data_IF_921322026017
#
_entry.id   IF_921322026017
#
_cell.length_a   1.000
_cell.length_b   1.000
_cell.length_c   1.000
_cell.angle_alpha   90.00
_cell.angle_beta   90.00
_cell.angle_gamma   90.00
#
_symmetry.space_group_name_H-M   'P 1'
#
loop_
_entity.id
_entity.type
_entity.pdbx_description
1 polymer ?
#
# COMPACT_ATOMS: atom_id res chain seq x y z
N UNK A 1 -14.78 3.58 -11.73
CA UNK A 1 -15.61 4.64 -11.42
C UNK A 1 -15.02 5.91 -12.56
N UNK A 2 -15.65 6.47 -13.41
CA UNK A 2 -15.58 7.59 -13.49
C UNK A 2 -14.88 8.66 -12.98
N UNK A 3 -14.24 9.42 -13.41
CA UNK A 3 -13.99 10.73 -12.60
C UNK A 3 -14.38 11.89 -13.85
N UNK A 4 -14.85 13.06 -13.41
CA UNK A 4 -15.31 13.25 -11.67
C UNK A 4 -16.08 11.99 -11.76
N UNK A 5 -16.40 11.85 -10.23
CA UNK A 5 -17.74 11.06 -9.58
C UNK A 5 -18.85 11.59 -9.58
N UNK A 6 -19.47 11.11 -10.41
CA UNK A 6 -20.57 11.42 -10.57
C UNK A 6 -21.97 11.28 -9.08
N UNK A 7 -21.53 9.48 -8.97
CA UNK A 7 -22.29 9.11 -8.08
C UNK A 7 -21.51 8.07 -7.02
N UNK A 8 -21.66 7.78 -5.72
CA UNK A 8 -20.80 7.15 -4.55
C UNK A 8 -21.47 5.92 -4.91
N UNK A 9 -20.65 4.61 -4.75
CA UNK A 9 -21.05 3.14 -4.54
C UNK A 9 -21.63 2.59 -3.37
N UNK A 10 -21.68 3.54 -2.83
CA UNK A 10 -22.43 3.77 -0.98
C UNK A 10 -23.87 3.38 -1.05
N UNK A 11 -24.28 2.32 -1.56
CA UNK A 11 -25.96 1.86 -1.74
C UNK A 11 -25.89 0.33 -1.85
N UNK A 12 -27.41 0.39 -1.65
CA UNK A 12 -27.72 -1.37 -1.42
C UNK A 12 -27.65 -2.15 -3.11
N UNK A 13 -28.39 -0.91 -4.49
CA UNK A 13 -28.38 -1.38 -5.51
C UNK A 13 -27.41 -0.50 -6.45
N UNK A 14 -26.27 -0.80 -7.24
CA UNK A 14 -26.25 -0.67 -8.21
C UNK A 14 -25.82 -1.08 -9.56
N UNK A 15 -26.11 -0.46 -10.66
CA UNK A 15 -26.15 -0.53 -11.75
C UNK A 15 -24.67 -0.31 -12.48
N UNK A 16 -23.92 -1.41 -13.04
CA UNK A 16 -22.22 -1.57 -13.61
C UNK A 16 -22.92 -2.01 -15.09
N UNK A 17 -21.95 -1.78 -16.13
CA UNK A 17 -21.93 -2.51 -17.54
C UNK A 17 -20.72 -3.93 -17.29
N UNK A 18 -21.30 -5.20 -17.70
CA UNK A 18 -20.82 -6.34 -17.43
C UNK A 18 -18.93 -6.45 -17.26
N UNK A 19 -18.93 -5.57 -18.28
CA UNK A 19 -17.34 -5.64 -18.27
C UNK A 19 -16.59 -4.85 -17.09
N UNK A 20 -16.88 -4.28 -16.34
CA UNK A 20 -16.70 -3.66 -15.27
C UNK A 20 -17.01 -4.30 -13.66
N UNK A 21 -17.74 -5.77 -13.77
CA UNK A 21 -17.77 -6.86 -13.20
C UNK A 21 -16.69 -7.88 -13.63
N UNK A 22 -16.02 -8.55 -12.39
CA UNK A 22 -15.37 -9.66 -11.77
C UNK A 22 -15.57 -10.45 -11.35
N UNK A 23 -16.30 -12.16 -11.46
CA UNK A 23 -16.65 -13.02 -10.56
C UNK A 23 -15.92 -13.46 -9.31
N UNK A 24 -16.21 -13.10 -8.32
CA UNK A 24 -15.71 -13.07 -7.11
C UNK A 24 -16.31 -14.44 -6.16
N UNK A 25 -17.02 -15.21 -7.07
CA UNK A 25 -16.90 -16.71 -6.53
C UNK A 25 -15.76 -17.33 -5.46
N UNK A 26 -16.62 -17.71 -4.57
CA UNK A 26 -15.05 -18.62 -3.22
C UNK A 26 -14.57 -17.40 -2.67
N UNK A 27 -14.89 -16.22 -2.55
CA UNK A 27 -13.95 -14.92 -1.50
C UNK A 27 -15.59 -14.71 -1.31
N UNK A 28 -15.38 -14.11 -0.47
CA UNK A 28 -16.59 -13.46 0.85
C UNK A 28 -16.23 -12.11 0.02
N UNK A 29 -18.01 -11.65 0.97
CA UNK A 29 -17.73 -10.19 0.56
C UNK A 29 -17.10 -8.99 0.73
N UNK A 30 -16.54 -9.53 2.12
CA UNK A 30 -15.16 -8.69 2.91
C UNK A 30 -13.93 -8.95 2.20
N UNK A 31 -13.76 -9.73 1.09
CA UNK A 31 -12.87 -10.02 0.90
C UNK A 31 -12.59 -9.91 -0.44
N UNK A 32 -13.86 -10.00 -1.65
CA UNK A 32 -14.17 -9.59 -2.51
C UNK A 32 -13.99 -8.05 -2.73
N UNK A 33 -14.38 -6.89 -1.40
CA UNK A 33 -13.92 -5.73 -1.03
C UNK A 33 -12.72 -4.80 -1.19
N UNK A 34 -12.21 -6.11 -1.17
CA UNK A 34 -10.08 -5.74 -0.63
C UNK A 34 -9.81 -5.76 -2.64
N UNK A 35 -10.34 -6.12 -3.10
CA UNK A 35 -9.67 -6.45 -4.85
C UNK A 35 -9.28 -5.13 -5.40
N UNK A 36 -9.81 -4.32 -5.13
CA UNK A 36 -9.38 -3.02 -5.65
C UNK A 36 -8.66 -2.23 -5.12
N UNK A 37 -8.19 -2.27 -3.74
CA UNK A 37 -6.62 -1.68 -3.13
C UNK A 37 -6.24 -2.97 -3.20
N UNK A 38 -6.19 -3.94 -3.13
CA UNK A 38 -4.93 -5.11 -3.81
C UNK A 38 -4.75 -4.63 -5.20
N UNK A 39 -5.23 -4.47 -6.40
CA UNK A 39 -5.44 -3.81 -7.28
C UNK A 39 -4.35 -2.61 -7.39
N UNK A 40 -4.73 -1.72 -6.97
CA UNK A 40 -3.75 -0.68 -6.54
C UNK A 40 -2.63 -0.99 -6.54
N UNK A 41 -2.04 -1.63 -5.36
CA UNK A 41 -1.02 -2.54 -4.81
C UNK A 41 0.10 -3.31 -5.92
N UNK A 42 -0.76 -4.21 -6.69
CA UNK A 42 -0.44 -4.81 -7.30
C UNK A 42 -0.17 -4.26 -9.05
N UNK A 43 -0.48 -2.90 -8.86
CA UNK A 43 -0.01 -2.14 -10.16
C UNK A 43 1.13 -1.51 -9.45
N UNK A 44 1.46 -0.89 -8.81
CA UNK A 44 2.61 0.08 -8.31
C UNK A 44 4.04 -1.51 -8.72
N UNK A 45 3.87 -2.57 -8.01
CA UNK A 45 4.46 -3.84 -7.99
C UNK A 45 5.02 -3.71 -9.43
N UNK A 46 4.09 -4.46 -10.37
CA UNK A 46 4.43 -3.98 -11.43
C UNK A 46 4.79 -2.95 -12.15
N UNK A 47 4.53 -1.25 -11.69
CA UNK A 47 5.35 -0.73 -11.96
C UNK A 47 6.94 0.19 -11.35
N UNK A 48 7.21 -1.16 -10.48
CA UNK A 48 8.50 -1.52 -9.40
C UNK A 48 9.29 -2.09 -10.35
N UNK A 49 8.65 -2.90 -11.20
CA UNK A 49 9.55 -4.17 -12.45
C UNK A 49 9.93 -5.35 -11.48
N UNK A 50 11.07 -5.63 -11.24
CA UNK A 50 11.48 -7.18 -11.13
C UNK A 50 11.63 -6.87 -9.28
N UNK A 51 10.99 -7.32 -8.83
CA UNK A 51 10.65 -7.76 -7.19
C UNK A 51 11.68 -8.86 -6.55
N UNK A 52 11.82 -9.85 -7.42
CA UNK A 52 12.46 -10.78 -6.89
C UNK A 52 13.82 -10.80 -6.63
N UNK A 53 14.49 -10.92 -5.70
CA UNK A 53 15.62 -11.18 -4.81
C UNK A 53 15.70 -9.62 -4.72
N UNK A 54 14.59 -8.72 -4.53
CA UNK A 54 15.28 -7.30 -3.95
C UNK A 54 14.50 -6.88 -2.86
N UNK A 55 15.63 -6.08 -2.31
CA UNK A 55 15.51 -5.31 -0.91
C UNK A 55 14.51 -4.23 -1.40
N UNK A 56 13.39 -4.03 -0.39
CA UNK A 56 11.99 -3.46 -0.62
C UNK A 56 12.20 -2.40 0.51
N UNK A 57 12.06 -1.07 0.43
CA UNK A 57 11.89 0.01 1.82
C UNK A 57 10.24 0.04 1.04
N UNK A 58 9.10 0.14 2.23
CA UNK A 58 8.07 0.80 2.02
C UNK A 58 7.57 1.91 3.27
N UNK A 59 7.56 3.03 2.84
CA UNK A 59 6.99 4.25 3.50
C UNK A 59 5.39 4.13 3.48
N UNK A 60 4.67 4.72 5.32
CA UNK A 60 3.69 4.16 5.44
C UNK A 60 3.01 2.79 5.16
N UNK A 61 2.22 2.42 6.38
CA UNK A 61 2.08 1.00 6.38
C UNK A 61 0.02 1.27 6.68
N UNK A 62 -0.79 2.17 6.14
CA UNK A 62 -1.53 2.46 6.21
C UNK A 62 -2.17 0.89 5.49
N UNK A 63 -3.40 1.00 5.13
CA UNK A 63 -4.09 -0.42 3.91
C UNK A 63 -3.63 -0.79 2.96
N UNK A 64 -2.76 0.95 2.24
CA UNK A 64 -2.26 0.54 0.76
C UNK A 64 -0.75 -0.25 1.09
N UNK A 65 0.07 0.34 1.96
CA UNK A 65 1.17 0.31 2.09
C UNK A 65 0.93 -1.28 3.02
N UNK A 66 0.53 -1.76 3.70
CA UNK A 66 0.56 -2.80 4.20
C UNK A 66 0.31 -4.02 3.57
N UNK A 67 -0.92 -3.72 2.48
CA UNK A 67 -1.19 -4.37 0.90
C UNK A 67 0.33 -4.60 0.11
N UNK A 68 0.68 -3.96 -0.05
CA UNK A 68 2.54 -3.47 -0.97
C UNK A 68 3.31 -4.45 0.02
N UNK A 69 3.09 -4.67 0.88
CA UNK A 69 4.37 -5.32 1.87
C UNK A 69 4.18 -6.77 1.50
N UNK A 70 2.40 -7.20 1.61
CA UNK A 70 2.21 -8.89 1.09
C UNK A 70 1.96 -8.68 -0.41
N UNK A 71 1.99 -8.04 -1.18
CA UNK A 71 2.05 -7.87 -2.77
C UNK A 71 3.65 -8.32 -2.89
N UNK A 72 4.46 -7.44 -2.77
CA UNK A 72 6.24 -7.51 -2.27
C UNK A 72 6.48 -8.96 -2.42
N UNK A 73 6.15 -9.25 -0.81
CA UNK A 73 6.09 -11.10 -0.58
C UNK A 73 6.07 -12.31 -1.46
N UNK A 74 4.64 -11.51 -1.96
CA UNK A 74 4.55 -12.52 -2.81
C UNK A 74 4.75 -12.42 -4.66
N UNK A 75 5.72 -11.22 -4.78
CA UNK A 75 6.23 -11.15 -5.96
C UNK A 75 8.28 -11.41 -5.49
N UNK A 76 8.43 -11.83 -4.38
CA UNK A 76 9.72 -12.62 -3.87
C UNK A 76 10.57 -11.29 -3.41
N UNK A 77 10.32 -10.46 -2.99
CA UNK A 77 11.29 -9.91 -2.69
C UNK A 77 12.31 -10.37 -1.39
N UNK A 78 13.74 -10.16 -1.74
CA UNK A 78 14.12 -10.58 -0.53
C UNK A 78 14.03 -10.26 1.30
N UNK A 79 14.07 -8.68 1.41
CA UNK A 79 13.91 -8.14 2.57
C UNK A 79 12.81 -7.10 2.09
N UNK A 80 12.14 -7.09 3.22
CA UNK A 80 11.17 -5.87 2.99
C UNK A 80 11.32 -5.25 4.64
N UNK A 81 11.36 -4.06 4.56
CA UNK A 81 11.73 -2.91 5.20
C UNK A 81 10.09 -1.97 5.44
N UNK A 82 9.72 -1.85 6.82
CA UNK A 82 8.40 -0.89 6.51
C UNK A 82 9.08 0.24 7.79
N UNK A 83 8.33 1.29 7.18
CA UNK A 83 8.40 2.50 8.11
C UNK A 83 6.88 2.76 8.58
N UNK A 84 6.61 3.46 9.47
CA UNK A 84 5.19 4.90 9.71
C UNK A 84 5.54 5.16 11.44
N UNK A 85 4.66 5.89 11.29
CA UNK A 85 4.40 6.53 13.01
C UNK A 85 3.62 6.15 13.96
N UNK A 86 3.00 5.29 13.25
CA UNK A 86 1.93 4.38 13.85
C UNK A 86 2.59 3.16 14.44
N UNK A 87 2.51 2.60 15.86
CA UNK A 87 2.63 1.04 16.13
C UNK A 87 1.40 0.28 15.22
N UNK A 88 0.50 1.27 15.66
CA UNK A 88 -0.62 0.04 15.45
C UNK A 88 0.05 -0.58 13.33
N UNK A 89 -0.49 0.36 12.56
CA UNK A 89 -0.12 0.46 11.16
C UNK A 89 1.43 -0.52 11.02
N UNK A 90 2.33 -0.93 11.95
CA UNK A 90 3.53 -0.98 12.30
C UNK A 90 3.20 -2.99 12.08
N UNK A 91 2.31 -3.33 13.26
CA UNK A 91 1.94 -4.88 13.36
C UNK A 91 1.26 -5.12 12.62
N UNK A 92 0.22 -4.63 12.05
CA UNK A 92 0.21 -5.42 10.67
C UNK A 92 0.76 -5.32 9.72
N UNK A 93 1.74 -4.50 8.96
CA UNK A 93 2.85 -4.69 7.88
C UNK A 93 3.57 -5.87 8.47
N UNK A 94 4.17 -5.82 9.86
CA UNK A 94 4.83 -7.25 10.63
C UNK A 94 4.10 -9.20 9.87
N UNK A 95 2.22 -8.60 10.25
CA UNK A 95 1.88 -9.70 10.16
C UNK A 95 1.47 -10.18 8.96
N UNK A 96 1.99 -9.51 7.97
CA UNK A 96 1.69 -9.73 6.62
C UNK A 96 3.25 -9.67 5.62
N UNK A 97 3.92 -9.77 6.36
CA UNK A 97 5.64 -9.99 5.81
C UNK A 97 6.34 -9.47 5.92
N UNK A 98 5.94 -8.39 6.42
CA UNK A 98 7.86 -7.54 6.60
C UNK A 98 8.64 -7.96 7.26
N UNK A 99 10.17 -7.72 6.92
CA UNK A 99 11.19 -8.48 7.82
C UNK A 99 11.04 -7.73 9.13
N UNK A 100 11.13 -6.24 8.86
CA UNK A 100 11.35 -5.48 10.43
C UNK A 100 10.55 -4.06 9.77
N UNK A 101 10.36 -3.72 10.75
CA UNK A 101 9.19 -2.54 10.94
C UNK A 101 10.26 -1.43 11.81
N UNK A 102 10.06 -0.26 11.56
CA UNK A 102 10.95 1.20 12.30
C UNK A 102 9.48 2.18 12.63
N UNK A 103 9.65 2.74 13.39
CA UNK A 103 8.86 3.36 14.00
C UNK A 103 9.38 5.07 13.75
N UNK A 104 8.98 5.42 12.97
CA UNK A 104 9.91 7.02 12.19
C UNK A 104 10.02 8.10 13.83
N UNK A 105 8.89 8.07 14.28
CA UNK A 105 8.46 8.91 15.65
C UNK A 105 9.59 8.60 15.81
N UNK A 106 10.13 7.64 16.54
CA UNK A 106 11.01 6.95 18.21
C UNK A 106 12.37 6.51 17.53
N UNK A 107 12.12 6.08 16.50
CA UNK A 107 13.41 5.19 15.70
C UNK A 107 14.03 5.70 14.61
N UNK A 108 13.21 6.79 14.47
CA UNK A 108 14.33 7.53 13.09
C UNK A 108 15.62 7.52 12.46
N UNK A 109 16.21 7.36 13.49
CA UNK A 109 17.98 7.57 13.34
C UNK A 109 18.51 5.51 13.09
N UNK A 110 17.90 4.96 12.93
CA UNK A 110 17.71 3.79 12.62
C UNK A 110 17.63 3.82 11.14
N UNK A 111 16.93 4.11 10.70
CA UNK A 111 16.96 4.79 8.63
C UNK A 111 18.19 5.37 8.53
N UNK A 112 19.41 6.28 9.25
CA UNK A 112 20.80 6.56 8.87
C UNK A 112 21.70 4.83 8.73
N UNK A 113 21.40 3.66 9.18
CA UNK A 113 21.90 2.68 9.14
C UNK A 113 21.57 2.16 7.07
N UNK A 114 20.68 2.32 6.92
CA UNK A 114 20.58 2.03 5.49
C UNK A 114 20.49 3.10 4.15
N UNK A 115 21.07 4.64 5.11
CA UNK A 115 21.58 5.55 4.10
C UNK A 115 23.10 5.41 3.68
N UNK A 116 23.70 4.54 4.61
CA UNK A 116 25.37 4.51 4.41
C UNK A 116 25.60 3.51 3.02
N UNK A 117 26.54 3.95 2.46
CA UNK A 117 27.29 3.37 1.55
C UNK A 117 26.09 3.95 0.05
N UNK A 118 25.45 5.14 0.32
CA UNK A 118 24.84 5.38 -1.00
C UNK A 118 23.40 5.24 -1.03
N UNK A 119 22.79 4.18 -0.04
CA UNK A 119 21.82 3.71 -0.06
C UNK A 119 21.69 2.05 0.16
N UNK A 120 20.78 1.24 0.63
CA UNK A 120 20.91 0.06 0.99
C UNK A 120 19.47 -0.91 -0.20
N UNK A 121 18.23 -0.09 -0.31
CA UNK A 121 17.22 -0.51 -1.19
C UNK A 121 17.16 -0.73 -2.35
N UNK A 122 17.07 -1.13 -3.15
CA UNK A 122 16.61 -1.38 -4.87
C UNK A 122 15.63 -0.84 -4.94
N UNK A 123 14.64 -0.87 -4.14
CA UNK A 123 13.13 -0.65 -4.48
C UNK A 123 12.29 0.38 -3.47
N UNK A 124 11.82 1.23 -3.14
CA UNK A 124 10.87 2.00 -2.56
C UNK A 124 9.76 1.77 -3.07
N UNK A 125 8.76 1.87 -2.13
CA UNK A 125 7.10 2.22 -2.43
C UNK A 125 6.60 3.48 -1.03
N UNK A 126 6.64 4.44 -1.92
CA UNK A 126 6.05 5.34 -0.92
C UNK A 126 4.62 5.57 -1.18
N UNK A 127 4.43 5.19 0.19
CA UNK A 127 2.78 4.88 0.37
C UNK A 127 1.98 6.14 1.57
N UNK A 128 3.01 6.95 2.11
CA UNK A 128 2.53 7.67 3.17
C UNK A 128 2.10 9.15 2.68
N UNK A 129 2.41 9.73 1.52
CA UNK A 129 2.41 10.83 0.49
C UNK A 129 2.89 12.10 1.77
N UNK A 130 4.12 11.84 2.34
CA UNK A 130 4.44 12.94 3.20
C UNK A 130 5.88 13.46 2.79
N UNK A 131 6.27 14.04 2.95
CA UNK A 131 7.52 14.55 2.73
C UNK A 131 9.08 14.56 3.14
N UNK A 132 8.78 13.96 4.23
CA UNK A 132 9.18 12.72 4.62
C UNK A 132 9.60 11.64 4.45
N UNK A 133 8.65 10.77 4.11
CA UNK A 133 8.74 9.20 3.64
C UNK A 133 9.50 9.56 2.38
N UNK A 134 9.00 10.82 0.93
CA UNK A 134 9.65 10.70 0.23
C UNK A 134 10.98 10.87 0.06
N UNK A 135 11.51 11.98 1.14
CA UNK A 135 13.11 11.76 1.58
C UNK A 135 14.05 10.50 2.10
N UNK A 136 13.05 9.95 3.15
CA UNK A 136 13.91 8.90 3.68
C UNK A 136 13.72 7.90 2.44
N UNK A 137 12.89 7.66 1.53
CA UNK A 137 12.89 6.63 0.65
C UNK A 137 14.59 6.93 -0.64
N UNK A 138 13.94 8.16 -0.98
CA UNK A 138 15.16 8.51 -1.77
C UNK A 138 16.92 8.51 -1.03
N UNK A 139 16.71 8.71 0.32
CA UNK A 139 18.28 8.96 1.00
C UNK A 139 18.83 7.22 0.69
N UNK A 140 17.57 6.42 1.22
CA UNK A 140 17.83 4.83 1.08
C UNK A 140 17.96 4.08 0.41
N UNK A 141 17.68 4.55 -1.34
CA UNK A 141 17.79 3.66 -2.34
C UNK A 141 19.72 3.86 -2.66
N UNK A 142 19.83 2.71 -3.00
CA UNK A 142 20.73 2.68 -3.89
C UNK A 142 21.27 3.41 -5.18
N UNK A 143 22.18 3.45 -5.65
CA UNK A 143 22.30 4.09 -7.33
C UNK A 143 21.38 3.41 -7.92
N UNK A 144 20.98 3.85 -9.00
CA UNK A 144 19.74 3.34 -9.50
C UNK A 144 18.82 2.78 -9.54
N UNK A 145 18.42 2.95 -7.95
CA UNK A 145 17.32 2.24 -7.19
C UNK A 145 15.85 3.09 -8.04
N UNK A 146 14.83 2.66 -7.71
CA UNK A 146 13.44 3.03 -7.68
C UNK A 146 12.71 2.96 -7.02
N UNK A 147 12.10 4.59 -6.94
CA UNK A 147 11.30 5.24 -5.50
C UNK A 147 9.94 4.82 -6.91
N UNK A 148 8.95 4.03 -6.38
CA UNK A 148 7.29 4.31 -6.33
C UNK A 148 6.71 4.90 -5.75
N UNK A 149 5.93 6.23 -6.40
CA UNK A 149 5.36 7.07 -5.70
C UNK A 149 3.78 6.85 -5.99
N UNK A 150 2.84 6.24 -4.83
CA UNK A 150 1.81 5.66 -4.39
C UNK A 150 0.63 6.67 -3.26
N UNK A 151 1.84 7.03 -2.63
CA UNK A 151 0.76 7.79 -1.77
C UNK A 151 0.08 9.13 -2.30
N UNK A 152 -0.92 9.62 -1.87
CA UNK A 152 -1.45 11.21 -2.17
C UNK A 152 -0.88 11.90 -1.27
N UNK A 153 -0.14 12.82 -1.86
CA UNK A 153 -0.24 14.33 -0.51
C UNK A 153 -0.32 15.66 -1.85
N UNK A 154 0.41 16.66 -0.95
CA UNK A 154 0.32 18.35 -1.88
C UNK A 154 1.78 17.74 -2.34
N UNK A 155 2.14 18.90 -2.63
CA UNK A 155 3.18 19.71 -3.29
C UNK A 155 4.43 19.13 -2.51
N UNK A 156 5.41 18.46 -2.24
CA UNK A 156 6.48 18.68 -1.42
C UNK A 156 7.92 19.12 -2.15
N UNK A 157 8.66 19.47 -1.59
CA UNK A 157 9.82 19.19 -1.82
C UNK A 157 10.75 17.53 -1.76
N UNK A 158 11.82 17.88 -2.95
CA UNK A 158 12.49 16.12 -2.75
C UNK A 158 14.14 16.79 -3.31
N UNK A 159 15.17 16.03 -2.46
CA UNK A 159 16.43 16.31 -3.04
C UNK A 159 16.72 15.48 -4.29
N UNK A 160 16.74 16.76 -5.37
CA UNK A 160 16.26 16.43 -6.59
C UNK A 160 18.39 16.15 -6.99
N UNK A 161 19.00 16.83 -6.26
CA UNK A 161 20.55 16.49 -6.38
C UNK A 161 20.71 15.24 -6.27
N UNK A 162 20.26 14.36 -4.83
CA UNK A 162 20.26 13.04 -4.76
C UNK A 162 20.39 12.15 -5.99
N UNK A 163 19.08 12.67 -6.42
CA UNK A 163 17.73 11.85 -7.09
C UNK A 163 18.77 11.66 -8.32
N UNK A 164 19.43 12.98 -9.08
CA UNK A 164 20.39 12.83 -10.59
C UNK A 164 21.68 12.15 -9.85
N UNK A 165 22.29 12.28 -8.87
CA UNK A 165 23.75 11.84 -8.28
C UNK A 165 23.64 10.56 -8.16
N UNK A 166 22.22 9.71 -7.68
CA UNK A 166 21.79 8.61 -7.17
C UNK A 166 21.99 7.77 -9.20
N UNK A 167 21.26 8.36 -10.02
CA UNK A 167 20.61 8.17 -11.37
C UNK A 167 19.10 7.20 -10.58
N UNK A 168 18.53 8.03 -9.90
CA UNK A 168 17.37 7.33 -9.27
C UNK A 168 15.84 6.96 -10.77
N UNK A 169 15.11 6.00 -10.62
CA UNK A 169 14.14 5.96 -11.40
C UNK A 169 13.06 6.41 -10.34
N UNK A 170 12.07 7.71 -10.53
CA UNK A 170 10.71 8.10 -9.81
C UNK A 170 9.97 7.43 -11.22
N UNK A 171 8.87 6.80 -10.29
CA UNK A 171 7.84 6.55 -11.01
C UNK A 171 6.54 6.77 -10.27
N UNK A 172 5.56 7.43 -10.68
CA UNK A 172 4.16 7.53 -10.86
C UNK A 172 3.69 6.36 -10.17
N UNK A 173 2.57 5.59 -9.79
CA UNK A 173 1.57 4.53 -9.71
C UNK A 173 -0.01 5.45 -9.18
N UNK A 174 -0.99 5.57 -10.19
CA UNK A 174 -1.82 6.00 -9.76
C UNK A 174 -2.76 4.79 -10.37
N UNK A 175 -4.04 4.12 -9.25
CA UNK A 175 -5.19 3.26 -9.47
C UNK A 175 -4.53 1.73 -9.97
N UNK A 176 -5.23 1.50 -10.87
CA UNK A 176 -5.00 0.30 -11.66
C UNK A 176 -5.63 -0.34 -12.97
N UNK A 177 -5.15 -0.93 -14.03
CA UNK A 177 -5.26 -1.47 -15.05
C UNK A 177 -6.01 -2.69 -14.97
N UNK A 178 -5.33 -3.56 -15.87
CA UNK A 178 -5.94 -5.10 -15.60
C UNK A 178 -5.45 -5.41 -14.25
N UNK A 179 -4.98 -5.19 -12.77
CA UNK A 179 -4.60 -5.77 -11.69
C UNK A 179 -6.14 -6.13 -10.94
N UNK A 180 -7.39 -5.83 -11.48
CA UNK A 180 -8.24 -6.08 -10.97
C UNK A 180 -8.82 -7.79 -10.54
N UNK A 181 -8.56 -7.91 -12.04
CA UNK A 181 -9.14 -8.91 -12.07
C UNK A 181 -8.10 -10.06 -11.46
N UNK A 182 -6.34 -10.13 -11.70
CA UNK A 182 -5.15 -10.68 -10.93
C UNK A 182 -5.37 -10.52 -9.49
N UNK A 183 -5.89 -9.40 -8.98
CA UNK A 183 -6.47 -9.18 -6.95
C UNK A 183 -7.10 -10.21 -6.87
N UNK A 184 -8.53 -10.45 -7.39
CA UNK A 184 -9.33 -11.41 -7.20
C UNK A 184 -8.81 -13.16 -7.55
N UNK A 185 -8.33 -13.04 -8.53
CA UNK A 185 -7.63 -14.70 -8.65
C UNK A 185 -6.63 -14.91 -7.31
N UNK A 186 -5.84 -13.50 -7.07
CA UNK A 186 -5.17 -14.42 -6.08
C UNK A 186 -5.47 -14.34 -4.66
N UNK A 187 -6.60 -13.71 -4.52
CA UNK A 187 -7.33 -14.08 -3.08
C UNK A 187 -7.81 -15.52 -3.30
N UNK A 188 -8.43 -15.43 -4.59
CA UNK A 188 -9.01 -17.09 -4.46
C UNK A 188 -8.53 -17.95 -4.62
N UNK A 189 -6.70 -18.55 -4.97
CA UNK A 189 -6.30 -18.76 -5.28
C UNK A 189 -5.46 -19.13 -3.72
N UNK A 190 -5.84 -18.26 -2.62
CA UNK A 190 -5.13 -17.87 -1.78
C UNK A 190 -3.68 -17.74 -1.68
N UNK A 191 -3.57 -17.00 -3.08
CA UNK A 191 -1.93 -16.56 -2.68
C UNK A 191 -1.02 -15.13 -1.83
N UNK A 192 -2.42 -14.31 -2.14
CA UNK A 192 -2.54 -13.49 -0.82
C UNK A 192 -3.99 -13.21 -0.20
N UNK A 193 -3.34 -13.44 1.25
CA UNK A 193 -4.64 -13.35 2.59
C UNK A 193 -4.76 -11.75 2.81
N UNK A 194 -5.82 -11.23 2.50
CA UNK A 194 -6.13 -10.02 2.80
C UNK A 194 -7.31 -9.77 4.34
N UNK A 195 -7.50 -11.01 4.56
CA UNK A 195 -8.36 -11.53 6.09
C UNK A 195 -7.12 -10.51 7.62
N UNK A 196 -6.12 -10.51 7.30
CA UNK A 196 -5.62 -9.80 8.92
C UNK A 196 -5.74 -8.45 8.64
N UNK A 197 -6.48 -8.00 7.42
CA UNK A 197 -6.59 -5.89 7.30
C UNK A 197 -7.95 -5.81 7.24
N UNK A 198 -9.19 -6.66 7.38
CA UNK A 198 -10.32 -6.51 7.61
C UNK A 198 -10.75 -6.52 9.02
N UNK A 199 -10.70 -5.18 9.82
CA UNK A 199 -10.73 -5.19 10.85
C UNK A 199 -11.85 -5.19 12.03
N UNK A 200 -12.78 -4.15 10.89
CA UNK A 200 -14.42 -3.65 10.98
C UNK A 200 -14.58 -4.30 10.11
N UNK A 201 -16.29 -4.60 10.39
CA UNK A 201 -17.62 -4.50 9.61
C UNK A 201 -18.74 -3.93 10.35
N UNK A 202 -19.58 -3.19 9.35
CA UNK A 202 -20.37 -2.07 10.26
C UNK A 202 -21.77 -2.55 9.31
N UNK A 203 -23.02 -2.74 10.09
CA UNK A 203 -24.43 -2.32 8.79
C UNK A 203 -23.93 -0.99 8.21
N UNK A 204 -24.76 -0.40 7.05
CA UNK A 204 -24.55 0.81 6.37
C UNK A 204 -25.23 1.38 6.97
N UNK A 205 -25.73 1.42 7.93
CA UNK A 205 -27.15 2.07 8.51
C UNK A 205 -26.10 3.16 9.99
N UNK A 206 -25.18 2.29 10.50
CA UNK A 206 -23.31 2.48 10.97
C UNK A 206 -22.74 3.74 10.22
N UNK A 207 -23.24 4.14 9.60
CA UNK A 207 -22.06 4.57 8.18
C UNK A 207 -21.48 5.55 9.01
N UNK A 208 -22.08 6.33 10.00
CA UNK A 208 -21.76 7.74 10.69
C UNK A 208 -20.53 6.95 11.81
N UNK A 209 -20.69 6.46 12.18
CA UNK A 209 -19.61 5.67 13.30
C UNK A 209 -18.43 4.89 12.94
N UNK A 210 -18.99 4.11 11.33
CA UNK A 210 -17.59 3.69 10.32
C UNK A 210 -16.73 4.54 9.78
N UNK A 211 -16.96 5.58 9.91
CA UNK A 211 -16.51 6.76 9.52
C UNK A 211 -15.63 7.59 11.03
N UNK A 212 -16.18 7.48 11.39
CA UNK A 212 -15.63 8.21 12.94
C UNK A 212 -14.39 7.17 13.32
N UNK A 213 -14.51 6.10 13.04
CA UNK A 213 -13.93 4.15 13.50
C UNK A 213 -12.45 4.65 12.21
N UNK A 214 -12.45 4.96 11.46
CA UNK A 214 -12.05 5.08 10.20
C UNK A 214 -11.00 5.93 10.49
N UNK A 215 -11.48 7.46 10.94
CA UNK A 215 -10.82 8.53 11.20
C UNK A 215 -9.75 8.79 12.14
N UNK A 216 -10.50 8.66 13.25
CA UNK A 216 -10.02 8.79 14.50
C UNK A 216 -8.53 7.43 14.74
N UNK A 217 -8.50 6.75 13.62
CA UNK A 217 -7.14 6.21 13.99
C UNK A 217 -7.16 5.16 15.18
N UNK A 218 -8.06 4.90 16.01
CA UNK A 218 -8.13 3.98 16.95
C UNK A 218 -7.31 2.86 16.68
N UNK A 219 -6.57 2.54 17.67
CA UNK A 219 -5.44 1.77 18.08
C UNK A 219 -5.71 0.45 17.55
N UNK A 220 -6.84 -0.23 16.88
CA UNK A 220 -6.99 -1.15 16.60
C UNK A 220 -7.44 -1.47 14.98
N UNK A 221 -7.62 -0.43 14.35
CA UNK A 221 -8.80 -0.06 12.98
C UNK A 221 -7.22 0.04 11.97
N UNK A 222 -7.89 -0.94 10.80
CA UNK A 222 -6.75 -1.19 9.41
C UNK A 222 -7.91 -0.98 8.31
N UNK A 223 -8.68 -2.00 8.09
CA UNK A 223 -9.99 -1.61 7.01
C UNK A 223 -11.25 -1.78 7.93
N UNK A 224 -12.06 -0.72 7.71
CA UNK A 224 -13.51 -0.72 7.91
C UNK A 224 -14.20 -0.78 6.84
N UNK A 225 -15.54 -1.90 6.96
CA UNK A 225 -16.36 -1.98 5.85
C UNK A 225 -17.38 -1.94 5.91
N UNK A 226 -18.51 -1.56 4.89
CA UNK A 226 -19.76 -1.30 5.53
C UNK A 226 -20.61 -2.69 4.60
N UNK A 227 -21.14 -2.91 5.12
CA UNK A 227 -22.29 -4.03 4.70
C UNK A 227 -23.54 -3.65 4.32
N UNK A 228 -24.08 -3.71 3.03
CA UNK A 228 -25.44 -3.64 2.88
C UNK A 228 -26.63 -4.85 2.57
#
# INVERSE_FOLDING_TARGET
>A
MPFPHIQGAFREILVAEDYQCVPADGLSSEEAAMAEPLAVCLHAIKQAGKIFGQKVLITGSGPIGTLCVAASRRAGAEEIIVTDISKNALRFAKSVGADRVINVLEEHDELKNYESNKGYFDIAIECSGSEQGISDSINCLKPKGTLIQLGLGGDVLIPLVLVTTKELNLRGSFRFHLEFELAVNMMKKKLINVNPLITHKLDFKSAKEAFELAMNNEEQSMKVQLSF
#
